data_IF_474527209015
#
_entry.id   IF_474527209015
#
_cell.length_a   1.000
_cell.length_b   1.000
_cell.length_c   1.000
_cell.angle_alpha   90.00
_cell.angle_beta   90.00
_cell.angle_gamma   90.00
#
_symmetry.space_group_name_H-M   'P 1'
#
loop_
_entity.id
_entity.type
_entity.pdbx_description
1 polymer ?
#
# COMPACT_ATOMS: atom_id res chain seq x y z
N UNK A 1 -65.60 3.92 21.26
CA UNK A 1 -65.31 5.46 21.37
C UNK A 1 -64.18 5.64 21.92
N UNK A 2 -62.81 6.22 21.18
CA UNK A 2 -61.47 7.02 21.90
C UNK A 2 -61.28 5.87 23.51
N UNK A 3 -59.97 5.86 23.80
CA UNK A 3 -58.98 7.03 23.36
C UNK A 3 -57.25 5.86 24.05
N UNK A 4 -56.27 5.47 23.41
CA UNK A 4 -55.06 6.13 23.58
C UNK A 4 -54.06 6.41 24.88
N UNK A 5 -53.44 5.76 25.03
CA UNK A 5 -52.43 6.32 26.42
C UNK A 5 -51.36 5.01 27.23
N UNK A 6 -50.21 5.55 26.80
CA UNK A 6 -49.28 4.76 26.68
C UNK A 6 -48.46 5.06 28.49
N UNK A 7 -48.05 4.15 28.99
CA UNK A 7 -46.84 4.11 30.14
C UNK A 7 -45.45 3.31 30.13
N UNK A 8 -44.46 4.59 29.54
CA UNK A 8 -43.38 4.60 29.52
C UNK A 8 -43.03 3.87 30.75
N UNK A 9 -41.60 3.14 30.34
CA UNK A 9 -40.80 2.30 31.44
C UNK A 9 -39.34 2.88 30.80
N UNK A 10 -38.96 4.18 31.25
CA UNK A 10 -37.73 4.67 30.84
C UNK A 10 -36.81 3.87 31.47
N UNK A 11 -35.94 2.93 31.00
CA UNK A 11 -34.38 3.04 31.05
C UNK A 11 -33.25 3.65 30.28
N UNK A 12 -32.66 4.34 30.94
CA UNK A 12 -31.25 5.35 30.11
C UNK A 12 -30.06 4.21 30.02
N UNK A 13 -29.28 4.39 29.51
CA UNK A 13 -28.12 4.05 29.05
C UNK A 13 -27.62 4.30 27.92
N UNK A 14 -27.14 5.78 28.07
CA UNK A 14 -25.68 6.32 27.75
C UNK A 14 -25.35 6.68 26.16
N UNK A 15 -25.86 7.40 25.87
CA UNK A 15 -25.20 8.41 24.50
C UNK A 15 -24.24 8.60 24.52
N UNK A 16 -23.05 7.35 23.96
CA UNK A 16 -21.75 7.72 23.95
C UNK A 16 -21.74 8.31 22.08
N UNK A 17 -21.89 9.53 21.91
CA UNK A 17 -21.45 10.11 21.02
C UNK A 17 -20.12 10.07 21.07
N UNK A 18 -19.57 9.28 19.84
CA UNK A 18 -18.22 9.09 19.18
C UNK A 18 -18.47 10.18 18.14
N UNK A 19 -18.62 11.01 18.27
CA UNK A 19 -18.35 12.59 17.27
C UNK A 19 -17.05 12.29 16.36
N UNK A 20 -17.30 11.33 15.78
CA UNK A 20 -15.68 11.23 14.76
C UNK A 20 -15.60 12.44 14.30
N UNK A 21 -14.74 13.52 14.96
CA UNK A 21 -14.30 15.02 14.20
C UNK A 21 -13.58 14.36 12.91
N UNK A 22 -14.39 14.16 12.57
CA UNK A 22 -13.79 14.01 10.36
C UNK A 22 -13.25 15.75 10.39
N UNK A 23 -11.97 15.91 11.11
CA UNK A 23 -11.34 16.57 10.12
C UNK A 23 -10.97 16.05 8.57
N UNK A 24 -11.91 16.98 8.00
CA UNK A 24 -11.73 16.39 6.60
C UNK A 24 -10.64 16.13 6.06
N UNK A 25 -9.58 15.40 6.14
CA UNK A 25 -9.00 14.50 5.45
C UNK A 25 -9.26 13.91 4.61
N UNK A 26 -9.24 14.10 3.62
CA UNK A 26 -9.03 13.28 1.89
C UNK A 26 -8.58 11.83 2.10
N UNK A 27 -9.12 10.91 1.64
CA UNK A 27 -9.11 9.63 1.81
C UNK A 27 -7.41 9.28 1.29
N UNK A 28 -6.52 8.70 1.70
CA UNK A 28 -5.13 8.18 1.26
C UNK A 28 -5.66 7.35 0.31
N UNK A 29 -4.66 7.13 -0.71
CA UNK A 29 -4.53 6.18 -1.63
C UNK A 29 -3.49 5.62 -2.57
N UNK A 30 -3.41 4.91 -3.04
CA UNK A 30 -2.31 4.36 -4.28
C UNK A 30 -3.27 4.89 -5.73
N UNK A 31 -2.54 5.54 -6.60
CA UNK A 31 -2.79 5.72 -7.79
C UNK A 31 -2.73 5.22 -8.98
N UNK A 32 -1.00 4.72 -8.92
CA UNK A 32 -0.09 3.84 -9.37
C UNK A 32 0.92 2.75 -9.23
N UNK A 33 1.08 2.15 -9.68
CA UNK A 33 2.34 1.28 -9.45
C UNK A 33 3.19 1.20 -10.22
N UNK A 34 4.49 1.23 -10.75
CA UNK A 34 5.17 1.01 -11.89
C UNK A 34 7.03 0.76 -11.88
N UNK A 35 7.51 -0.20 -12.58
CA UNK A 35 8.67 -0.63 -12.58
C UNK A 35 9.45 0.10 -13.34
N UNK A 36 10.65 0.42 -12.98
CA UNK A 36 11.78 0.84 -14.28
C UNK A 36 13.19 0.06 -13.78
N UNK A 37 14.13 0.38 -15.01
CA UNK A 37 15.06 -0.13 -14.45
C UNK A 37 16.32 0.88 -14.91
N UNK A 38 17.39 0.88 -13.74
CA UNK A 38 18.94 1.29 -14.23
C UNK A 38 18.75 3.08 -13.77
N UNK A 39 19.49 3.82 -13.31
CA UNK A 39 19.54 5.27 -12.82
C UNK A 39 18.89 5.93 -13.58
N UNK A 40 18.59 5.68 -15.03
CA UNK A 40 18.23 6.14 -15.74
C UNK A 40 16.27 6.39 -15.93
N UNK A 41 16.08 5.46 -14.52
CA UNK A 41 14.60 5.05 -15.03
C UNK A 41 14.06 4.40 -15.88
N UNK A 42 14.26 4.04 -16.87
CA UNK A 42 13.81 3.94 -18.23
C UNK A 42 12.96 2.48 -17.45
N UNK A 43 11.29 2.86 -17.94
CA UNK A 43 10.06 2.10 -17.60
C UNK A 43 10.10 0.58 -18.01
N UNK A 44 9.91 0.00 -17.54
CA UNK A 44 9.59 -1.38 -17.74
C UNK A 44 8.14 -2.01 -18.47
N UNK A 45 8.39 -2.37 -19.98
CA UNK A 45 7.02 -2.39 -20.78
C UNK A 45 7.20 -3.94 -20.55
N UNK A 46 8.09 -4.47 -20.06
CA UNK A 46 7.75 -6.16 -20.18
C UNK A 46 8.58 -6.99 -19.11
N UNK A 47 8.56 -8.72 -19.29
CA UNK A 47 9.24 -9.20 -17.93
C UNK A 47 10.87 -9.33 -18.21
N UNK A 48 11.54 -8.75 -17.20
CA UNK A 48 13.02 -8.18 -16.96
C UNK A 48 13.59 -9.47 -16.66
N UNK A 49 14.76 -9.47 -17.33
CA UNK A 49 15.48 -11.17 -16.73
C UNK A 49 16.73 -10.19 -15.90
N UNK A 50 16.72 -9.43 -16.15
CA UNK A 50 18.13 -8.92 -14.63
C UNK A 50 17.22 -7.81 -13.41
N UNK A 51 17.04 -8.58 -12.32
CA UNK A 51 16.56 -7.95 -11.48
C UNK A 51 17.57 -6.78 -10.67
N UNK A 52 18.69 -6.84 -11.06
CA UNK A 52 19.56 -6.28 -9.94
C UNK A 52 19.42 -5.11 -9.57
N UNK A 53 18.98 -3.99 -10.20
CA UNK A 53 18.67 -2.63 -10.61
C UNK A 53 17.44 -2.51 -11.47
N UNK A 54 16.27 -3.46 -10.64
CA UNK A 54 15.06 -2.63 -10.62
C UNK A 54 14.73 -1.91 -9.68
N UNK A 55 13.96 -0.71 -10.15
CA UNK A 55 12.99 0.03 -9.20
C UNK A 55 11.79 0.04 -9.33
N UNK A 56 11.26 0.05 -8.01
CA UNK A 56 9.55 0.76 -8.14
C UNK A 56 9.16 2.01 -7.98
N UNK A 57 8.17 2.78 -8.11
CA UNK A 57 7.75 3.99 -8.34
C UNK A 57 6.35 3.75 -7.43
N UNK A 58 5.72 4.32 -6.86
CA UNK A 58 4.61 4.38 -6.66
C UNK A 58 3.97 6.18 -6.43
N UNK A 59 2.66 6.18 -7.33
CA UNK A 59 1.95 7.30 -7.44
C UNK A 59 0.78 7.37 -6.27
N UNK A 60 0.98 8.49 -5.65
CA UNK A 60 -0.04 8.51 -4.25
C UNK A 60 -1.12 9.82 -3.97
N UNK A 61 -2.05 9.63 -3.89
CA UNK A 61 -2.82 10.79 -3.47
C UNK A 61 -3.26 11.20 -1.92
N UNK A 62 -3.22 12.01 -1.64
CA UNK A 62 -2.61 12.59 -0.32
C UNK A 62 -2.23 12.32 0.81
N UNK A 63 -1.09 12.02 0.41
CA UNK A 63 -0.38 11.31 1.09
C UNK A 63 0.80 13.13 1.26
N UNK A 64 1.19 13.40 2.30
CA UNK A 64 2.49 14.23 2.78
C UNK A 64 3.81 14.01 1.90
N UNK A 65 4.81 14.92 1.43
CA UNK A 65 5.99 14.77 1.56
C UNK A 65 6.37 14.07 2.65
N UNK A 66 7.31 13.39 2.51
CA UNK A 66 8.07 12.93 3.19
C UNK A 66 7.34 11.41 4.16
N UNK A 67 5.99 11.19 4.02
CA UNK A 67 5.47 10.03 4.50
C UNK A 67 5.58 8.92 3.39
N UNK A 68 5.72 7.55 4.44
CA UNK A 68 5.79 6.03 3.63
C UNK A 68 4.91 5.23 3.58
N UNK A 69 5.27 4.67 1.90
CA UNK A 69 4.60 3.63 1.91
C UNK A 69 5.12 2.08 2.09
N UNK A 70 4.71 1.30 2.91
CA UNK A 70 5.16 -0.08 2.62
C UNK A 70 4.15 -0.55 1.32
N UNK A 71 5.08 -1.68 0.71
CA UNK A 71 5.07 -2.31 -0.10
C UNK A 71 5.57 -3.70 -0.02
N UNK A 72 4.03 -4.48 -0.17
CA UNK A 72 4.95 -6.35 0.31
C UNK A 72 5.18 -7.03 -1.33
N UNK A 73 6.07 -7.40 -1.73
CA UNK A 73 6.13 -7.90 -2.86
C UNK A 73 6.38 -9.52 -3.03
N UNK A 74 5.37 -10.18 -3.73
CA UNK A 74 5.66 -11.73 -3.18
C UNK A 74 5.04 -12.36 -5.05
N UNK A 75 5.52 -13.70 -5.35
CA UNK A 75 5.21 -14.21 -5.80
C UNK A 75 3.75 -14.41 -6.23
N UNK A 76 3.23 -14.45 -7.24
CA UNK A 76 1.55 -14.71 -7.46
C UNK A 76 1.07 -16.26 -7.40
N UNK A 77 1.99 -16.95 -7.65
CA UNK A 77 2.32 -18.30 -7.37
C UNK A 77 2.27 -18.76 -5.79
N UNK A 78 2.64 -17.87 -4.66
CA UNK A 78 2.93 -18.01 -3.33
C UNK A 78 3.78 -18.64 -3.46
N UNK A 79 4.98 -18.64 -4.49
CA UNK A 79 6.33 -19.33 -4.16
C UNK A 79 7.14 -18.12 -3.46
N UNK A 80 8.32 -19.08 -3.01
CA UNK A 80 9.44 -18.19 -2.43
C UNK A 80 9.87 -17.40 -3.49
N UNK A 81 9.78 -15.57 -2.99
CA UNK A 81 10.83 -14.78 -3.48
C UNK A 81 12.56 -15.13 -3.19
N UNK A 82 13.13 -15.40 -2.13
CA UNK A 82 14.08 -15.99 -1.73
C UNK A 82 13.73 -17.14 -0.98
N UNK A 83 15.24 -17.57 -0.70
CA UNK A 83 15.34 -19.03 -0.07
C UNK A 83 14.35 -18.98 1.11
N UNK A 84 13.39 -19.76 1.51
CA UNK A 84 12.76 -19.59 2.85
C UNK A 84 11.70 -18.22 3.18
N UNK A 85 11.37 -17.55 2.21
CA UNK A 85 11.04 -16.03 1.87
C UNK A 85 10.08 -16.06 1.11
N UNK A 86 9.04 -16.23 1.28
CA UNK A 86 8.01 -15.59 0.09
C UNK A 86 7.54 -14.13 -0.15
N UNK A 87 7.44 -13.45 0.99
CA UNK A 87 7.43 -12.12 0.44
C UNK A 87 8.46 -11.41 0.72
N UNK A 88 8.60 -9.85 0.37
CA UNK A 88 9.45 -8.62 0.67
C UNK A 88 8.86 -7.12 0.84
N UNK A 89 8.89 -6.37 1.69
CA UNK A 89 8.42 -5.49 2.24
C UNK A 89 9.59 -4.21 1.72
N UNK A 90 8.81 -3.59 0.91
CA UNK A 90 10.07 -2.35 0.04
C UNK A 90 9.38 -0.74 0.93
N UNK A 91 9.77 -0.07 1.48
CA UNK A 91 9.28 1.12 2.15
C UNK A 91 9.83 2.00 1.09
N UNK A 92 9.02 2.90 0.64
CA UNK A 92 9.07 4.14 -0.38
C UNK A 92 8.43 5.19 0.40
N UNK A 93 9.56 6.29 0.27
CA UNK A 93 9.45 7.74 0.53
C UNK A 93 8.65 8.42 -0.28
N UNK A 94 7.22 9.10 0.07
CA UNK A 94 6.59 9.97 -0.50
C UNK A 94 7.00 10.94 -0.84
N UNK A 95 7.60 11.67 -2.19
CA UNK A 95 8.26 12.92 -2.35
C UNK A 95 7.34 14.07 -3.01
N UNK A 96 7.76 15.26 -3.05
CA UNK A 96 6.92 16.18 -3.63
C UNK A 96 6.20 15.65 -5.30
N UNK A 97 4.96 15.96 -5.42
CA UNK A 97 3.77 15.96 -6.12
C UNK A 97 3.45 14.25 -5.77
N UNK A 98 3.40 13.91 -4.79
CA UNK A 98 2.83 12.44 -4.39
C UNK A 98 3.46 11.39 -4.81
N UNK A 99 5.09 11.24 -5.50
CA UNK A 99 5.60 10.41 -5.90
C UNK A 99 6.84 10.24 -4.91
N UNK A 100 6.70 8.34 -4.74
CA UNK A 100 7.95 7.87 -4.47
C UNK A 100 8.65 6.88 -4.46
N UNK A 101 9.79 6.35 -4.62
CA UNK A 101 10.61 5.74 -5.41
C UNK A 101 11.85 4.91 -4.41
N UNK A 102 11.52 3.81 -4.72
CA UNK A 102 12.66 2.74 -4.31
C UNK A 102 13.69 2.62 -5.24
N UNK A 103 14.86 2.49 -5.52
CA UNK A 103 16.17 2.41 -6.28
C UNK A 103 16.57 0.88 -5.91
N UNK A 104 16.64 0.29 -6.89
CA UNK A 104 17.61 -0.97 -6.98
C UNK A 104 17.14 -2.27 -5.85
N UNK A 105 15.89 -2.48 -6.09
CA UNK A 105 14.77 -2.97 -5.09
C UNK A 105 15.92 -4.44 -4.40
N UNK A 106 16.28 -4.83 -5.29
CA UNK A 106 16.91 -6.55 -5.20
C UNK A 106 18.50 -5.88 -4.82
N UNK A 107 18.94 -4.69 -4.67
CA UNK A 107 20.27 -4.81 -4.80
C UNK A 107 20.83 -5.46 -3.16
N UNK A 108 22.37 -6.16 -3.50
CA UNK A 108 22.75 -7.43 -3.18
C UNK A 108 21.72 -8.18 -2.55
N UNK A 109 21.14 -8.36 -3.05
CA UNK A 109 20.18 -9.68 -2.61
C UNK A 109 20.18 -11.12 -4.38
N UNK A 110 20.23 -12.19 -3.70
CA UNK A 110 20.28 -13.09 -4.35
C UNK A 110 18.48 -13.38 -5.03
N UNK A 111 17.75 -13.25 -5.69
CA UNK A 111 16.34 -13.59 -6.08
C UNK A 111 16.23 -14.90 -6.71
N UNK A 112 15.98 -15.82 -6.70
CA UNK A 112 15.57 -17.12 -7.78
C UNK A 112 13.94 -16.67 -7.76
N UNK A 113 14.19 -16.23 -9.11
CA UNK A 113 13.51 -15.92 -10.56
C UNK A 113 13.06 -17.34 -10.65
N UNK A 114 12.04 -17.86 -10.52
CA UNK A 114 11.51 -19.10 -11.71
C UNK A 114 12.82 -20.47 -12.27
N UNK A 115 12.87 -21.03 -11.18
CA UNK A 115 13.97 -22.20 -11.97
C UNK A 115 12.33 -22.84 -12.66
N UNK A 116 12.30 -22.79 -14.12
CA UNK A 116 11.30 -23.07 -14.52
C UNK A 116 12.29 -25.05 -14.90
N UNK A 117 11.49 -25.86 -14.11
CA UNK A 117 11.74 -27.11 -14.37
C UNK A 117 10.76 -27.75 -15.09
#
# INVERSE_FOLDING_TARGET
>A
MAKSGAASTQLAANEGGNESTAAGGQEKSIKRIWWSYGDDETPLEGASRHYVDLNVHVETENYADGEAVELILANDDGSDLFEGKSDFAVHVKVGPEGIGKAMNVFGGKTVMLGQLG
#
